data_IF_728583635349
#
_entry.id   IF_728583635349
#
_cell.length_a   1.000
_cell.length_b   1.000
_cell.length_c   1.000
_cell.angle_alpha   90.00
_cell.angle_beta   90.00
_cell.angle_gamma   90.00
#
_symmetry.space_group_name_H-M   'P 1'
#
loop_
_entity.id
_entity.type
_entity.pdbx_description
1 polymer ?
#
# COMPACT_ATOMS: atom_id res chain seq x y z
N UNK A 1 -46.83 -22.48 -52.41
CA UNK A 1 -46.04 -22.67 -53.92
C UNK A 1 -44.10 -22.53 -53.41
N UNK A 2 -43.88 -23.29 -53.30
CA UNK A 2 -42.01 -23.24 -53.16
C UNK A 2 -41.35 -23.24 -54.62
N UNK A 3 -40.34 -22.36 -54.62
CA UNK A 3 -38.87 -23.31 -55.10
C UNK A 3 -38.00 -22.29 -54.27
N UNK A 4 -37.16 -23.47 -53.35
CA UNK A 4 -35.72 -24.96 -53.88
C UNK A 4 -35.01 -23.76 -54.76
N UNK A 5 -33.93 -23.37 -54.25
CA UNK A 5 -32.26 -24.03 -54.78
C UNK A 5 -31.29 -23.27 -53.97
N UNK A 6 -29.73 -24.01 -54.22
CA UNK A 6 -29.16 -23.56 -53.37
C UNK A 6 -27.73 -22.89 -54.03
N UNK A 7 -26.43 -22.72 -53.33
CA UNK A 7 -25.52 -22.49 -53.27
C UNK A 7 -24.51 -21.85 -52.54
N UNK A 8 -23.49 -22.40 -51.60
CA UNK A 8 -21.93 -22.48 -51.78
C UNK A 8 -20.98 -20.64 -52.16
N UNK A 9 -21.01 -20.24 -51.06
CA UNK A 9 -19.35 -19.89 -50.59
C UNK A 9 -19.23 -19.18 -49.41
N UNK A 10 -18.05 -19.82 -48.94
CA UNK A 10 -17.22 -19.14 -48.37
C UNK A 10 -17.07 -18.05 -46.99
N UNK A 11 -16.69 -18.48 -45.60
CA UNK A 11 -16.65 -17.48 -44.92
C UNK A 11 -15.09 -17.09 -44.82
N UNK A 12 -14.86 -15.76 -44.67
CA UNK A 12 -13.88 -14.86 -43.92
C UNK A 12 -13.87 -14.94 -42.34
N UNK A 13 -13.13 -15.93 -42.08
CA UNK A 13 -12.45 -15.16 -40.64
C UNK A 13 -12.02 -14.00 -40.64
N UNK A 14 -13.34 -13.29 -39.60
CA UNK A 14 -12.63 -11.75 -39.29
C UNK A 14 -12.20 -12.34 -38.01
N UNK A 15 -10.73 -12.35 -37.62
CA UNK A 15 -10.00 -12.33 -36.47
C UNK A 15 -10.20 -10.49 -35.86
N UNK A 16 -11.50 -10.56 -35.49
CA UNK A 16 -11.10 -9.36 -34.55
C UNK A 16 -11.19 -9.42 -33.26
N UNK A 17 -9.98 -9.16 -33.09
CA UNK A 17 -9.24 -9.19 -31.90
C UNK A 17 -10.39 -8.90 -30.68
N UNK A 18 -9.99 -9.12 -29.07
CA UNK A 18 -10.78 -8.87 -27.83
C UNK A 18 -10.53 -7.48 -27.35
N UNK A 19 -11.08 -6.44 -27.72
CA UNK A 19 -11.28 -5.48 -27.18
C UNK A 19 -11.11 -5.22 -25.92
N UNK A 20 -9.89 -5.41 -25.22
CA UNK A 20 -9.31 -4.80 -24.02
C UNK A 20 -9.72 -3.72 -23.55
N UNK A 21 -11.17 -3.92 -22.59
CA UNK A 21 -11.32 -2.89 -21.86
C UNK A 21 -10.15 -2.35 -21.47
N UNK A 22 -9.41 -1.78 -21.80
CA UNK A 22 -9.11 -0.45 -21.36
C UNK A 22 -9.72 0.34 -19.98
N UNK A 23 -9.21 -0.66 -19.08
CA UNK A 23 -10.05 0.50 -17.82
C UNK A 23 -9.03 1.39 -17.70
N UNK A 24 -9.21 2.53 -17.34
CA UNK A 24 -8.30 3.40 -17.24
C UNK A 24 -7.69 3.09 -16.03
N UNK A 25 -6.23 2.71 -16.44
CA UNK A 25 -5.16 2.27 -15.26
C UNK A 25 -5.05 3.78 -14.90
N UNK A 26 -5.64 3.81 -13.90
CA UNK A 26 -5.64 4.94 -12.38
C UNK A 26 -4.05 4.06 -12.14
N UNK A 27 -2.69 4.60 -12.98
CA UNK A 27 -1.56 5.00 -12.14
C UNK A 27 -1.94 5.83 -11.03
N UNK A 28 -1.84 5.18 -9.77
CA UNK A 28 -1.85 5.71 -8.46
C UNK A 28 -0.79 6.51 -8.97
N UNK A 29 -1.35 8.16 -9.14
CA UNK A 29 0.07 9.14 -8.64
C UNK A 29 1.30 8.45 -7.74
N UNK A 30 2.27 9.04 -8.11
CA UNK A 30 3.39 9.23 -6.63
C UNK A 30 2.63 10.50 -6.18
N UNK A 31 1.79 10.00 -5.15
CA UNK A 31 0.94 10.78 -4.12
C UNK A 31 2.21 11.01 -3.00
N UNK A 32 2.54 12.14 -3.13
CA UNK A 32 3.52 12.69 -2.08
C UNK A 32 2.36 13.08 -0.71
N UNK A 33 1.32 11.68 -0.73
CA UNK A 33 0.50 11.93 0.37
C UNK A 33 0.88 11.88 1.61
N UNK A 34 0.82 13.54 2.17
CA UNK A 34 0.96 13.60 3.36
C UNK A 34 0.59 11.99 3.80
N UNK A 35 1.44 12.04 5.45
CA UNK A 35 1.17 10.88 5.55
C UNK A 35 -0.30 10.63 5.85
N UNK A 36 -0.84 9.22 5.53
CA UNK A 36 -2.07 9.10 6.18
C UNK A 36 -2.29 8.67 7.57
N UNK A 37 -3.34 8.69 7.77
CA UNK A 37 -3.28 8.10 9.64
C UNK A 37 -3.29 6.32 9.83
N UNK A 38 -4.00 5.67 8.42
CA UNK A 38 -3.67 4.12 8.13
C UNK A 38 -2.41 3.98 7.89
N UNK A 39 -0.89 4.49 7.27
CA UNK A 39 -0.08 4.31 7.33
C UNK A 39 0.81 4.29 7.91
N UNK A 40 0.51 5.79 8.79
CA UNK A 40 1.40 5.72 10.65
C UNK A 40 1.40 4.71 11.61
N UNK A 41 -0.19 4.51 11.15
CA UNK A 41 -0.44 2.68 12.04
C UNK A 41 0.16 1.97 11.59
N UNK A 42 0.22 1.62 10.16
CA UNK A 42 1.20 0.27 9.85
C UNK A 42 2.60 0.47 9.90
N UNK A 43 3.16 1.37 10.10
CA UNK A 43 4.40 1.53 10.31
C UNK A 43 5.18 1.65 12.01
N UNK A 44 3.82 1.80 12.65
CA UNK A 44 3.59 2.39 14.03
C UNK A 44 4.19 0.39 14.58
N UNK A 45 3.03 -0.44 13.92
CA UNK A 45 2.89 -1.50 13.99
C UNK A 45 4.08 -2.01 13.75
N UNK A 46 4.35 -1.96 12.31
CA UNK A 46 5.88 -2.44 12.17
C UNK A 46 6.90 -2.39 13.07
N UNK A 47 7.02 -1.01 13.61
CA UNK A 47 8.16 -0.99 14.50
C UNK A 47 8.29 -1.17 15.83
N UNK A 48 7.05 -1.60 16.24
CA UNK A 48 6.56 -2.61 17.43
C UNK A 48 7.03 -3.99 16.89
N UNK A 49 6.43 -4.36 16.24
CA UNK A 49 7.23 -5.90 15.64
C UNK A 49 8.81 -5.88 15.58
N UNK A 50 9.67 -5.24 14.96
CA UNK A 50 10.40 -5.11 14.95
C UNK A 50 11.67 -5.33 16.06
N UNK A 51 11.02 -4.12 17.09
CA UNK A 51 11.90 -4.05 18.63
C UNK A 51 11.52 -5.49 18.95
N UNK A 52 9.85 -6.41 19.15
CA UNK A 52 9.97 -7.82 19.47
C UNK A 52 10.72 -8.45 18.62
N UNK A 53 11.12 -8.11 17.51
CA UNK A 53 11.73 -9.12 17.26
C UNK A 53 13.68 -8.93 17.40
N UNK A 54 14.05 -7.73 18.09
CA UNK A 54 15.30 -7.39 18.32
C UNK A 54 15.67 -8.41 20.05
N UNK A 55 14.77 -8.63 20.29
CA UNK A 55 14.58 -9.80 21.84
C UNK A 55 14.61 -8.59 22.38
N UNK A 56 15.12 -9.02 24.22
CA UNK A 56 14.47 -8.65 25.86
C UNK A 56 15.75 -7.39 25.37
N UNK A 57 15.69 -6.18 26.55
CA UNK A 57 16.32 -5.07 26.26
C UNK A 57 16.16 -4.26 25.70
N UNK A 58 15.59 -4.12 24.78
CA UNK A 58 14.63 -2.62 24.07
C UNK A 58 14.06 -1.88 24.85
N UNK A 59 14.12 -1.54 26.30
CA UNK A 59 13.26 -0.76 26.92
C UNK A 59 13.22 0.65 26.77
N UNK A 60 14.37 1.24 26.25
CA UNK A 60 14.03 2.14 24.98
C UNK A 60 13.30 2.78 24.44
N UNK A 61 13.46 2.05 23.59
CA UNK A 61 13.11 1.88 22.04
C UNK A 61 11.21 1.35 22.47
N UNK A 62 11.11 0.49 23.08
CA UNK A 62 9.79 0.48 24.05
C UNK A 62 8.83 1.66 24.21
N UNK A 63 9.65 2.36 24.97
CA UNK A 63 9.24 3.66 25.60
C UNK A 63 9.06 4.72 24.49
N UNK A 64 10.13 4.70 23.86
CA UNK A 64 9.57 5.91 22.69
C UNK A 64 8.46 5.00 21.95
N UNK A 65 8.84 3.86 21.33
CA UNK A 65 7.46 3.38 20.32
C UNK A 65 6.03 4.35 21.01
N UNK A 66 6.11 3.34 22.71
CA UNK A 66 4.79 3.99 23.31
C UNK A 66 4.18 4.85 23.80
N UNK A 67 5.45 5.86 23.90
CA UNK A 67 4.76 7.76 23.79
C UNK A 67 4.10 7.98 22.84
N UNK A 68 4.71 7.30 21.71
CA UNK A 68 3.23 8.02 20.15
C UNK A 68 2.30 7.51 20.27
N UNK A 69 1.03 8.57 21.22
CA UNK A 69 0.00 8.26 20.98
C UNK A 69 -0.79 7.99 19.23
N UNK A 70 -0.58 7.10 18.45
CA UNK A 70 -1.22 7.36 17.40
C UNK A 70 -2.43 7.55 17.21
N UNK A 71 -3.42 7.16 18.32
CA UNK A 71 -4.90 7.41 18.08
C UNK A 71 -5.11 8.78 18.20
N UNK A 72 -4.34 9.73 19.08
CA UNK A 72 -4.12 11.03 19.29
C UNK A 72 -3.53 11.52 17.84
N UNK A 73 -2.73 11.20 17.25
CA UNK A 73 -1.80 11.34 15.93
C UNK A 73 -2.88 11.12 14.49
N UNK A 74 -3.78 10.49 15.01
CA UNK A 74 -4.70 10.08 13.75
C UNK A 74 -5.47 11.34 13.65
N UNK A 75 -5.83 11.93 14.91
CA UNK A 75 -7.13 13.24 15.14
C UNK A 75 -6.04 14.85 14.68
N UNK A 76 -4.99 14.40 14.71
CA UNK A 76 -4.23 15.88 14.55
C UNK A 76 -3.20 15.52 13.52
N UNK A 77 -3.42 16.36 12.43
CA UNK A 77 -2.39 16.12 11.37
C UNK A 77 -1.00 16.45 11.59
N UNK A 78 -0.76 17.71 12.21
CA UNK A 78 0.60 17.76 13.09
C UNK A 78 1.44 17.00 13.68
N UNK A 79 0.45 16.26 14.64
CA UNK A 79 0.62 15.05 15.37
C UNK A 79 0.90 14.08 14.29
N UNK A 80 0.42 13.83 13.59
CA UNK A 80 0.49 13.03 12.76
C UNK A 80 2.12 13.03 11.64
N UNK A 81 2.40 13.78 11.21
CA UNK A 81 3.45 14.42 10.81
C UNK A 81 4.86 14.02 11.58
N UNK A 82 4.50 14.24 12.99
CA UNK A 82 5.61 13.75 13.95
C UNK A 82 5.66 12.42 13.95
N UNK A 83 4.49 12.01 14.72
CA UNK A 83 4.74 10.51 14.51
C UNK A 83 5.15 9.33 13.76
N UNK A 84 5.40 10.08 12.69
CA UNK A 84 5.55 9.27 11.32
C UNK A 84 7.26 9.84 11.49
N UNK A 85 7.40 10.78 11.86
CA UNK A 85 9.19 11.00 11.80
C UNK A 85 9.70 10.41 12.93
N UNK A 86 8.98 10.38 13.89
CA UNK A 86 9.97 9.35 15.40
C UNK A 86 9.86 8.21 14.54
N UNK A 87 8.99 7.64 14.26
CA UNK A 87 8.23 6.37 13.73
C UNK A 87 10.04 5.67 12.83
N UNK A 88 9.82 6.87 11.98
CA UNK A 88 11.04 7.06 11.01
C UNK A 88 12.60 6.46 11.70
N UNK A 89 12.75 7.33 12.35
CA UNK A 89 13.68 7.55 13.53
C UNK A 89 14.05 6.34 14.02
N UNK A 90 12.94 5.83 14.86
CA UNK A 90 12.91 4.66 15.51
C UNK A 90 13.59 3.53 14.27
N UNK A 91 12.88 3.14 13.41
CA UNK A 91 13.01 2.43 12.35
C UNK A 91 14.26 1.94 11.94
N UNK A 92 14.89 3.41 11.83
CA UNK A 92 16.24 3.69 11.12
C UNK A 92 17.61 3.55 12.60
N UNK A 93 16.74 3.80 13.76
CA UNK A 93 17.47 3.12 15.39
C UNK A 93 18.01 1.21 15.08
N UNK A 94 16.54 1.00 15.15
CA UNK A 94 16.40 -0.77 14.85
C UNK A 94 17.44 -1.69 13.95
N UNK A 95 17.35 -0.43 12.36
CA UNK A 95 18.27 -0.78 11.50
C UNK A 95 19.71 -0.55 11.74
N UNK A 96 19.79 0.31 12.58
CA UNK A 96 21.14 0.05 12.68
C UNK A 96 21.80 -0.86 14.18
N UNK A 97 20.80 -1.01 14.68
CA UNK A 97 21.26 -2.18 15.91
C UNK A 97 21.07 -3.94 15.23
N UNK A 98 20.52 -3.65 14.09
CA UNK A 98 20.65 -5.17 13.67
C UNK A 98 21.98 -5.26 12.61
N UNK A 99 22.26 -4.36 12.53
CA UNK A 99 23.94 -4.34 11.63
C UNK A 99 24.97 -4.93 12.63
#
# INVERSE_FOLDING_TARGET
MKPDAAATKVQPVEVTAPVTKVTPEITPAPVTTAPTASSVASQWQRVGQQITALGPGQDDLWNRHRRINIQDAMKDPAKLREASQILDKLARDIAALKK
#
